data_IF_643920071781
#
_entry.id   IF_643920071781
#
_cell.length_a   1.000
_cell.length_b   1.000
_cell.length_c   1.000
_cell.angle_alpha   90.00
_cell.angle_beta   90.00
_cell.angle_gamma   90.00
#
_symmetry.space_group_name_H-M   'P 1'
#
loop_
_entity.id
_entity.type
_entity.pdbx_description
1 polymer ?
#
# COMPACT_ATOMS: atom_id res chain seq x y z
N UNK A 1 -8.10 -5.16 6.47
CA UNK A 1 -7.06 -5.22 7.04
C UNK A 1 -6.67 -3.88 7.45
N UNK A 2 -5.84 -3.83 8.40
CA UNK A 2 -5.11 -2.42 8.31
C UNK A 2 -3.99 -2.54 7.29
N UNK A 3 -3.95 -1.49 6.62
CA UNK A 3 -2.16 -1.37 5.66
C UNK A 3 -2.20 -0.07 5.20
N UNK A 4 -1.45 0.60 4.74
CA UNK A 4 -0.98 1.76 4.16
C UNK A 4 -0.64 1.90 2.95
N UNK A 5 -1.52 2.18 1.42
CA UNK A 5 -0.96 2.43 0.48
C UNK A 5 -0.25 3.59 0.62
N UNK A 6 1.21 2.86 -0.31
CA UNK A 6 2.39 3.86 -0.34
C UNK A 6 2.47 4.55 -1.51
N UNK A 7 1.83 3.58 -2.72
CA UNK A 7 2.22 4.20 -3.72
C UNK A 7 1.77 3.48 -4.97
N UNK A 8 1.25 3.83 -6.02
CA UNK A 8 1.59 2.73 -7.72
C UNK A 8 2.32 3.14 -8.22
N UNK A 9 2.83 2.29 -9.49
CA UNK A 9 3.72 2.53 -10.14
C UNK A 9 3.05 2.30 -11.75
N UNK A 10 3.71 2.72 -12.82
CA UNK A 10 3.07 2.15 -14.22
C UNK A 10 4.19 1.78 -14.81
N UNK A 11 4.51 0.75 -14.97
CA UNK A 11 5.88 -0.13 -16.33
C UNK A 11 5.37 0.14 -17.46
N UNK A 12 4.52 0.32 -17.81
CA UNK A 12 3.65 0.54 -19.24
C UNK A 12 3.23 -0.35 -19.58
N UNK A 13 2.59 -0.59 -20.81
CA UNK A 13 1.61 -1.96 -21.24
C UNK A 13 0.61 -2.37 -20.81
N UNK A 14 0.14 -0.65 -20.28
CA UNK A 14 -1.29 -1.48 -19.60
C UNK A 14 -0.98 -1.98 -18.16
N UNK A 15 -0.18 -2.32 -17.58
CA UNK A 15 0.08 -2.65 -16.41
C UNK A 15 0.77 -1.82 -15.30
N UNK A 16 0.21 -1.88 -14.32
CA UNK A 16 0.08 -0.56 -12.96
C UNK A 16 0.22 -2.07 -11.66
N UNK A 17 1.32 -1.59 -10.71
CA UNK A 17 1.57 -1.99 -9.76
C UNK A 17 1.22 -1.39 -8.46
N UNK A 18 0.79 -2.18 -7.42
CA UNK A 18 0.08 -0.96 -6.81
C UNK A 18 0.85 -1.99 -5.11
N UNK A 19 1.46 -0.69 -4.27
CA UNK A 19 2.42 -1.20 -3.39
C UNK A 19 1.75 -0.79 -2.15
N UNK A 20 1.99 -1.51 -1.12
CA UNK A 20 1.22 -1.49 0.58
C UNK A 20 2.06 -1.80 1.04
N UNK A 21 1.98 -1.38 2.30
CA UNK A 21 3.15 -1.40 3.35
C UNK A 21 2.17 -2.11 5.05
N UNK A 22 2.72 -2.77 5.81
CA UNK A 22 2.13 -2.83 7.01
C UNK A 22 2.57 -4.01 7.68
N UNK A 23 1.88 -4.40 8.81
CA UNK A 23 2.14 -5.82 9.37
C UNK A 23 1.77 -7.02 8.35
N UNK A 24 2.64 -7.81 8.37
CA UNK A 24 2.92 -9.38 7.13
C UNK A 24 0.95 -9.91 7.30
N UNK A 25 0.65 -10.14 8.49
CA UNK A 25 -0.51 -10.84 8.34
C UNK A 25 -2.18 -9.79 7.72
N UNK A 26 -1.82 -8.47 7.85
CA UNK A 26 -2.64 -7.38 7.32
C UNK A 26 -2.47 -7.11 5.51
N UNK A 27 -1.31 -7.62 5.53
CA UNK A 27 -0.75 -6.75 4.29
C UNK A 27 -1.16 -8.54 3.38
N UNK A 28 -0.75 -9.68 3.77
CA UNK A 28 -1.38 -10.92 3.30
C UNK A 28 -3.12 -10.88 3.09
N UNK A 29 -3.70 -10.48 3.90
CA UNK A 29 -5.33 -10.34 3.72
C UNK A 29 -5.53 -9.24 2.87
N UNK A 30 -4.97 -8.11 2.89
CA UNK A 30 -5.22 -7.12 1.55
C UNK A 30 -4.90 -7.56 0.59
N UNK A 31 -3.80 -8.12 0.26
CA UNK A 31 -3.32 -8.95 -1.09
C UNK A 31 -4.42 -9.58 -1.12
N UNK A 32 -4.79 -10.96 -0.20
CA UNK A 32 -6.08 -12.16 -0.70
C UNK A 32 -7.27 -11.04 -1.27
N UNK A 33 -7.69 -9.70 -0.46
CA UNK A 33 -8.90 -9.17 -0.75
C UNK A 33 -8.75 -8.86 -1.97
N UNK A 34 -7.78 -7.90 -2.41
CA UNK A 34 -7.14 -7.13 -3.72
C UNK A 34 -7.33 -7.74 -4.54
N UNK A 35 -6.94 -9.28 -4.70
CA UNK A 35 -6.79 -10.55 -5.81
C UNK A 35 -8.01 -10.76 -6.01
N UNK A 36 -9.04 -10.88 -5.25
CA UNK A 36 -10.52 -11.45 -5.41
C UNK A 36 -11.25 -10.27 -5.75
N UNK A 37 -10.99 -8.93 -5.82
CA UNK A 37 -11.84 -8.03 -6.12
C UNK A 37 -11.74 -7.55 -7.68
N UNK A 38 -10.25 -8.12 -8.02
CA UNK A 38 -9.73 -7.69 -9.57
C UNK A 38 -10.69 -8.85 -10.30
N UNK A 39 -11.12 -9.55 -9.76
CA UNK A 39 -11.81 -10.75 -10.49
C UNK A 39 -13.56 -9.90 -10.82
N UNK A 40 -13.74 -8.76 -10.22
CA UNK A 40 -15.12 -8.23 -10.25
C UNK A 40 -15.46 -7.06 -11.37
N UNK A 41 -14.19 -7.12 -11.60
CA UNK A 41 -13.91 -5.83 -12.72
C UNK A 41 -13.94 -6.40 -13.96
N UNK A 42 -14.60 -5.83 -15.14
CA UNK A 42 -14.61 -6.01 -16.15
C UNK A 42 -13.53 -6.24 -16.78
N UNK A 43 -12.83 -6.60 -17.53
CA UNK A 43 -11.69 -6.77 -18.20
C UNK A 43 -10.52 -6.52 -16.94
N UNK A 44 -10.20 -6.41 -15.37
CA UNK A 44 -9.18 -6.64 -15.19
C UNK A 44 -8.52 -7.99 -14.86
N UNK A 45 -6.96 -8.32 -14.66
CA UNK A 45 -6.49 -9.53 -14.58
C UNK A 45 -5.33 -9.02 -13.57
N UNK A 46 -5.29 -10.37 -12.64
CA UNK A 46 -3.76 -9.99 -11.37
C UNK A 46 -3.15 -10.88 -12.34
N UNK A 47 -1.67 -9.61 -12.40
CA UNK A 47 -0.82 -10.51 -13.38
C UNK A 47 0.47 -11.52 -12.12
N UNK A 48 0.64 -10.76 -11.38
CA UNK A 48 1.72 -11.08 -10.26
C UNK A 48 0.87 -10.70 -8.82
N UNK A 49 1.34 -11.26 -7.64
CA UNK A 49 1.28 -10.91 -6.71
C UNK A 49 2.43 -10.98 -5.95
N UNK A 50 3.24 -10.30 -5.01
CA UNK A 50 4.09 -10.82 -3.99
C UNK A 50 4.30 -9.99 -2.71
N UNK A 51 4.98 -11.12 -1.87
CA UNK A 51 4.64 -10.32 -0.37
C UNK A 51 5.98 -10.27 0.60
N UNK A 52 7.13 -9.55 0.39
CA UNK A 52 8.31 -9.66 1.48
C UNK A 52 8.14 -9.07 2.83
N UNK A 53 8.28 -10.13 3.71
CA UNK A 53 8.22 -9.79 5.03
C UNK A 53 8.79 -9.14 5.86
N UNK A 54 9.83 -8.60 5.54
CA UNK A 54 11.18 -7.44 6.15
C UNK A 54 11.88 -7.67 5.11
N UNK A 55 11.25 -6.28 4.16
CA UNK A 55 12.06 -5.71 3.03
C UNK A 55 13.55 -5.18 3.87
N UNK A 56 14.93 -5.61 2.71
CA UNK A 56 16.00 -4.62 3.44
C UNK A 56 15.93 -3.23 3.59
N UNK A 57 16.94 -2.47 4.28
CA UNK A 57 16.60 -1.12 3.88
C UNK A 57 16.86 -0.25 2.90
N UNK A 58 18.09 -0.77 2.07
CA UNK A 58 18.46 -0.65 1.34
C UNK A 58 17.19 -0.43 -0.22
N UNK A 59 16.39 -0.90 0.03
CA UNK A 59 15.12 -1.06 -1.26
C UNK A 59 14.30 0.09 -0.93
N UNK A 60 14.37 0.75 0.17
CA UNK A 60 13.52 1.72 0.66
C UNK A 60 14.02 3.19 -0.41
N UNK A 61 15.04 3.25 -0.39
CA UNK A 61 16.08 3.80 -0.99
C UNK A 61 15.86 4.31 -2.65
N UNK A 62 16.18 2.84 -3.03
CA UNK A 62 16.09 2.27 -4.83
C UNK A 62 14.55 2.25 -5.30
N UNK A 63 13.15 1.20 -4.38
CA UNK A 63 12.35 1.36 -5.27
C UNK A 63 11.27 2.42 -4.54
N UNK A 64 10.04 2.40 -5.51
CA UNK A 64 9.28 3.51 -5.28
C UNK A 64 8.31 3.09 -3.86
N UNK A 65 8.82 2.16 -2.58
CA UNK A 65 8.27 1.68 -1.98
C UNK A 65 7.95 2.22 -0.70
N UNK A 66 9.21 3.13 -0.03
CA UNK A 66 9.19 4.23 1.12
C UNK A 66 7.36 4.87 1.02
N UNK A 67 7.51 5.02 2.31
CA UNK A 67 6.18 5.94 2.94
C UNK A 67 6.58 7.58 2.80
N UNK A 68 5.50 8.33 2.31
CA UNK A 68 5.70 9.52 1.68
C UNK A 68 4.87 10.51 3.04
N UNK A 69 5.25 11.80 2.98
CA UNK A 69 4.40 12.48 4.24
C UNK A 69 2.71 12.53 4.16
N UNK A 70 2.26 12.34 2.73
CA UNK A 70 0.79 12.64 2.57
C UNK A 70 0.21 10.91 2.86
N UNK A 71 1.05 9.89 3.17
CA UNK A 71 0.66 8.89 3.87
C UNK A 71 0.83 8.66 4.89
N UNK A 72 1.21 9.47 5.93
CA UNK A 72 1.87 9.40 7.14
C UNK A 72 0.28 8.92 8.25
N UNK A 73 -0.89 10.10 7.69
CA UNK A 73 -1.75 9.76 8.41
C UNK A 73 -2.56 8.66 8.61
N UNK A 74 -2.17 7.83 7.53
CA UNK A 74 -2.88 6.60 7.11
C UNK A 74 -1.54 5.33 7.97
N UNK A 75 -0.51 5.93 8.29
CA UNK A 75 0.54 5.07 8.73
C UNK A 75 0.39 5.39 10.02
N UNK A 76 -0.34 6.30 10.92
CA UNK A 76 -0.58 6.15 12.17
C UNK A 76 -1.78 6.22 12.93
N UNK A 77 -3.22 5.87 11.60
CA UNK A 77 -4.47 5.13 11.71
C UNK A 77 -3.95 4.00 11.66
N UNK A 78 -3.04 3.00 11.00
CA UNK A 78 -3.09 1.45 11.16
C UNK A 78 -1.90 1.12 12.09
N UNK A 79 -1.05 1.75 12.98
CA UNK A 79 -0.40 2.02 13.97
C UNK A 79 -0.86 2.12 15.66
N UNK A 80 -2.99 2.19 15.81
CA UNK A 80 -3.28 2.66 16.35
C UNK A 80 -2.76 4.06 17.65
N UNK A 81 -2.22 5.02 16.83
CA UNK A 81 -2.28 5.89 17.81
C UNK A 81 -3.13 6.79 17.64
N UNK A 82 -3.63 7.04 18.52
CA UNK A 82 -4.66 8.30 18.12
C UNK A 82 -4.73 9.32 17.38
N UNK A 83 -5.76 9.63 16.69
CA UNK A 83 -5.52 10.62 15.33
C UNK A 83 -5.13 11.72 16.18
N UNK A 84 -4.07 12.28 16.33
CA UNK A 84 -3.94 13.90 17.14
C UNK A 84 -4.07 14.46 15.38
N UNK A 85 -4.99 15.61 15.61
CA UNK A 85 -5.30 16.06 14.66
C UNK A 85 -4.48 16.94 13.89
N UNK A 86 -4.28 16.80 12.71
CA UNK A 86 -2.66 17.58 11.77
C UNK A 86 -3.09 18.99 11.61
N UNK A 87 -2.12 19.75 11.61
CA UNK A 87 -2.52 21.08 11.41
C UNK A 87 -3.02 21.69 9.72
N UNK A 88 -3.51 20.92 9.18
CA UNK A 88 -4.45 21.06 7.88
C UNK A 88 -6.11 20.69 8.21
N UNK A 89 -6.42 21.27 9.26
CA UNK A 89 -7.54 21.98 8.95
C UNK A 89 -7.86 23.58 7.95
N UNK A 90 -8.02 23.30 6.90
CA UNK A 90 -7.76 24.80 5.84
C UNK A 90 -9.62 25.18 6.38
N UNK A 91 -9.51 26.64 5.95
CA UNK A 91 -10.72 27.46 6.77
C UNK A 91 -11.59 27.26 5.82
#
# INVERSE_FOLDING_TARGET
ARVTLVGYEKIGTGRVTVIVRGDVSEVQASVAEGTESVKRVNGGEVLSTHLIARPHENLEYVLPMRYTEEVEQFREGVSGRALHAGPYTRP
#
